data_IF_100387630064
#
_entry.id   IF_100387630064
#
_cell.length_a   1.000
_cell.length_b   1.000
_cell.length_c   1.000
_cell.angle_alpha   90.00
_cell.angle_beta   90.00
_cell.angle_gamma   90.00
#
_symmetry.space_group_name_H-M   'P 1'
#
loop_
_entity.id
_entity.type
_entity.pdbx_description
1 polymer ?
#
# COMPACT_ATOMS: atom_id res chain seq x y z
N UNK A 1 21.50 -0.82 10.07
CA UNK A 1 20.85 -2.26 9.86
C UNK A 1 19.18 -1.85 10.38
N UNK A 2 18.74 -2.85 10.26
CA UNK A 2 16.73 -2.68 10.23
C UNK A 2 16.87 -3.07 11.65
N UNK A 3 16.70 -1.99 12.96
CA UNK A 3 16.27 -2.35 14.03
C UNK A 3 14.85 -3.31 13.98
N UNK A 4 15.28 -4.64 15.44
CA UNK A 4 14.09 -5.23 15.42
C UNK A 4 14.18 -6.16 14.25
N UNK A 5 14.90 -6.82 13.49
CA UNK A 5 15.10 -6.86 12.32
C UNK A 5 15.03 -9.04 12.28
N UNK A 6 14.99 -9.17 14.36
CA UNK A 6 15.16 -10.74 14.66
C UNK A 6 13.17 -11.18 14.36
N UNK A 7 12.46 -9.95 14.36
CA UNK A 7 11.34 -10.00 14.29
C UNK A 7 10.69 -11.10 12.77
N UNK A 8 9.76 -11.87 12.91
CA UNK A 8 9.47 -11.99 12.08
C UNK A 8 7.59 -12.93 11.75
N UNK A 9 7.03 -12.77 10.70
CA UNK A 9 5.58 -13.16 10.56
C UNK A 9 5.55 -14.50 10.02
N UNK A 10 5.56 -15.58 10.47
CA UNK A 10 5.54 -17.09 10.07
C UNK A 10 4.13 -17.46 10.58
N UNK A 11 3.71 -18.54 9.62
CA UNK A 11 2.50 -19.27 10.57
C UNK A 11 1.36 -18.40 11.01
N UNK A 12 0.99 -17.43 10.75
CA UNK A 12 0.26 -16.46 11.50
C UNK A 12 0.63 -16.06 13.13
N UNK A 13 2.01 -16.14 13.08
CA UNK A 13 2.57 -15.98 14.68
C UNK A 13 3.43 -15.08 14.57
N UNK A 14 3.96 -14.50 15.68
CA UNK A 14 5.21 -13.66 15.46
C UNK A 14 6.09 -14.49 16.31
N UNK A 15 7.51 -14.27 15.88
CA UNK A 15 8.62 -15.30 15.78
C UNK A 15 9.68 -14.41 16.36
N UNK A 16 10.57 -14.50 17.75
CA UNK A 16 11.62 -13.65 17.88
C UNK A 16 12.98 -14.48 17.77
N UNK A 17 13.86 -14.28 16.52
CA UNK A 17 15.11 -14.91 16.25
C UNK A 17 16.19 -14.24 16.18
N UNK A 18 16.26 -14.52 17.32
CA UNK A 18 17.53 -13.20 17.59
C UNK A 18 18.79 -13.48 16.72
N UNK A 19 18.98 -14.59 16.10
CA UNK A 19 20.27 -14.88 15.11
C UNK A 19 20.46 -14.16 13.67
N UNK A 20 19.02 -13.63 13.40
CA UNK A 20 18.57 -12.94 12.33
C UNK A 20 18.93 -11.52 12.58
N UNK A 21 19.64 -10.85 11.59
CA UNK A 21 20.45 -9.74 11.83
C UNK A 21 20.07 -8.31 10.91
N UNK A 22 18.90 -8.72 9.76
CA UNK A 22 18.33 -8.47 8.50
C UNK A 22 16.82 -8.59 8.27
N UNK A 23 15.98 -8.30 7.75
CA UNK A 23 14.83 -8.42 6.97
C UNK A 23 15.04 -8.98 6.05
N UNK A 24 14.32 -10.22 5.81
CA UNK A 24 14.27 -11.19 4.66
C UNK A 24 12.76 -11.00 4.38
N UNK A 25 12.85 -9.55 3.07
CA UNK A 25 11.22 -10.05 2.41
C UNK A 25 11.45 -11.08 1.46
N UNK A 26 10.05 -11.92 1.83
CA UNK A 26 8.69 -12.57 0.90
C UNK A 26 9.56 -11.92 -0.77
N UNK A 27 10.27 -12.94 -1.71
CA UNK A 27 10.41 -12.12 -3.25
C UNK A 27 9.42 -13.11 -4.28
N UNK A 28 8.92 -12.53 -5.26
CA UNK A 28 8.66 -13.39 -6.24
C UNK A 28 9.14 -12.71 -7.71
N UNK A 29 10.33 -13.28 -8.48
CA UNK A 29 11.35 -12.76 -9.57
C UNK A 29 11.82 -11.49 -8.63
N UNK A 30 11.19 -10.38 -9.11
CA UNK A 30 12.24 -9.12 -8.11
C UNK A 30 11.52 -8.19 -7.73
N UNK A 31 10.28 -8.90 -7.30
CA UNK A 31 9.41 -7.83 -6.50
C UNK A 31 9.86 -8.44 -5.14
N UNK A 32 9.52 -7.49 -4.10
CA UNK A 32 9.20 -7.77 -2.73
C UNK A 32 7.97 -7.57 -2.15
N UNK A 33 7.63 -8.87 -1.35
CA UNK A 33 6.50 -8.90 -1.16
C UNK A 33 6.59 -8.85 0.77
N UNK A 34 5.47 -8.07 1.18
CA UNK A 34 5.34 -8.05 2.65
C UNK A 34 4.18 -8.33 3.09
N UNK A 35 3.84 -9.25 4.03
CA UNK A 35 2.55 -9.99 4.12
C UNK A 35 1.81 -8.53 5.04
N UNK A 36 0.57 -8.73 5.11
CA UNK A 36 0.03 -8.13 5.97
C UNK A 36 -0.31 -9.20 7.42
N UNK A 37 -0.12 -8.07 8.47
CA UNK A 37 0.44 -8.77 9.62
C UNK A 37 -0.21 -7.57 10.65
N UNK A 38 -0.52 -7.99 11.94
CA UNK A 38 -0.76 -7.37 13.11
C UNK A 38 0.42 -6.93 13.61
N UNK A 39 0.73 -5.75 14.20
CA UNK A 39 1.70 -4.95 14.49
C UNK A 39 2.47 -6.06 15.41
N UNK A 40 4.01 -6.33 15.24
CA UNK A 40 4.75 -6.96 16.01
C UNK A 40 4.84 -6.67 17.57
N UNK A 41 4.91 -7.84 18.70
CA UNK A 41 4.58 -7.74 19.93
C UNK A 41 5.86 -6.08 20.26
N UNK A 42 6.98 -6.58 19.96
CA UNK A 42 8.23 -5.27 19.99
C UNK A 42 7.80 -4.02 19.56
N UNK A 43 6.20 -3.88 18.73
CA UNK A 43 6.00 -2.50 18.47
C UNK A 43 4.80 -2.35 19.87
N UNK A 44 5.23 -1.06 20.81
CA UNK A 44 4.47 -0.52 21.86
C UNK A 44 4.02 0.79 21.22
N UNK A 45 2.60 1.43 21.75
CA UNK A 45 2.52 2.65 21.97
C UNK A 45 2.78 3.16 22.78
N UNK A 46 3.24 4.61 23.12
CA UNK A 46 3.93 5.20 24.08
C UNK A 46 2.85 6.34 24.77
N UNK A 47 2.81 6.54 25.56
CA UNK A 47 1.93 7.30 25.95
C UNK A 47 2.44 9.16 25.73
N UNK A 48 2.97 8.59 26.62
CA UNK A 48 4.61 9.82 26.34
C UNK A 48 6.43 9.83 26.03
N UNK A 49 6.21 10.64 25.09
CA UNK A 49 7.84 10.66 24.31
C UNK A 49 8.89 10.45 25.53
N UNK A 50 9.70 9.59 25.66
CA UNK A 50 10.43 10.04 26.42
C UNK A 50 11.67 8.59 25.57
N UNK A 51 12.95 9.14 25.10
CA UNK A 51 13.49 8.29 24.71
C UNK A 51 14.23 7.11 25.93
N UNK A 52 14.23 6.40 25.65
CA UNK A 52 15.32 5.25 26.99
C UNK A 52 16.36 5.09 26.12
N UNK A 53 16.82 4.36 25.22
CA UNK A 53 17.57 4.04 24.55
C UNK A 53 18.19 4.37 23.08
N UNK A 54 19.64 4.42 23.02
CA UNK A 54 20.08 4.87 21.46
C UNK A 54 19.66 3.86 20.31
N UNK A 55 19.29 2.99 20.47
CA UNK A 55 18.82 1.64 19.83
C UNK A 55 17.24 1.62 19.23
N UNK A 56 16.18 2.33 19.70
CA UNK A 56 15.21 2.15 19.73
C UNK A 56 14.76 3.22 18.82
N UNK A 57 13.78 2.68 17.83
CA UNK A 57 13.20 3.72 16.90
C UNK A 57 11.93 4.02 17.14
N UNK A 58 11.62 5.43 17.35
CA UNK A 58 10.41 5.88 17.60
C UNK A 58 9.66 6.70 16.23
N UNK A 59 8.44 6.33 16.26
CA UNK A 59 7.42 6.57 15.16
C UNK A 59 6.16 7.78 15.50
N UNK A 60 6.12 8.73 14.72
CA UNK A 60 4.69 9.09 14.90
C UNK A 60 3.58 8.09 14.16
N UNK A 61 2.83 6.98 14.43
CA UNK A 61 2.29 6.62 13.94
C UNK A 61 0.46 7.12 13.56
N UNK A 62 0.08 6.60 12.27
CA UNK A 62 -1.05 6.84 12.14
C UNK A 62 -1.79 5.83 12.58
N UNK A 63 -2.77 5.81 13.27
CA UNK A 63 -3.76 4.51 14.11
C UNK A 63 -4.36 3.76 12.91
N UNK A 64 -4.00 2.62 13.13
CA UNK A 64 -5.19 1.70 12.15
C UNK A 64 -7.04 2.83 12.08
N UNK A 65 -7.36 2.39 10.89
CA UNK A 65 -9.02 3.06 10.78
C UNK A 65 -8.79 4.40 10.45
N UNK A 66 -8.07 4.86 10.76
CA UNK A 66 -7.51 6.61 9.84
C UNK A 66 -7.98 6.76 8.54
N UNK A 67 -8.70 7.65 8.19
CA UNK A 67 -8.73 7.99 6.98
C UNK A 67 -8.23 9.22 6.45
N UNK A 68 -8.03 9.65 5.22
CA UNK A 68 -7.17 10.97 4.76
C UNK A 68 -7.48 10.73 3.13
N UNK A 69 -7.97 12.00 2.79
CA UNK A 69 -8.48 12.50 1.13
C UNK A 69 -7.24 12.87 0.98
N UNK A 70 -6.74 12.61 -0.35
CA UNK A 70 -6.34 13.46 -1.41
C UNK A 70 -6.01 13.82 -2.17
N UNK A 71 -5.95 14.92 -3.21
CA UNK A 71 -6.40 14.65 -4.67
C UNK A 71 -4.58 14.80 -5.49
N UNK A 72 -4.79 14.16 -6.21
CA UNK A 72 -3.63 14.10 -7.69
C UNK A 72 -4.28 14.21 -9.03
N UNK A 73 -3.45 15.21 -9.37
CA UNK A 73 -3.92 15.42 -11.08
C UNK A 73 -2.42 15.15 -11.75
N UNK A 74 -3.24 14.16 -13.16
CA UNK A 74 -2.34 13.60 -14.23
C UNK A 74 -2.91 14.57 -15.39
N UNK A 75 -2.25 14.65 -16.46
CA UNK A 75 -2.29 15.54 -17.41
C UNK A 75 -2.17 14.68 -18.52
N UNK A 76 -2.54 14.51 -19.75
CA UNK A 76 -2.52 13.61 -21.09
C UNK A 76 -2.20 12.69 -20.74
N UNK A 77 -2.87 11.55 -20.13
CA UNK A 77 -3.02 10.47 -19.74
C UNK A 77 -3.45 9.61 -21.23
N UNK A 78 -3.04 8.79 -21.87
CA UNK A 78 -3.85 7.57 -22.91
C UNK A 78 -4.74 6.98 -22.12
N UNK A 79 -5.81 6.57 -22.56
CA UNK A 79 -6.41 5.32 -22.32
C UNK A 79 -5.81 4.45 -21.89
N UNK A 80 -5.04 3.25 -21.58
CA UNK A 80 -4.24 2.58 -21.15
C UNK A 80 -3.49 3.09 -19.77
N UNK A 81 -2.89 3.96 -20.26
CA UNK A 81 -2.42 4.95 -19.12
C UNK A 81 -3.02 5.27 -18.02
N UNK A 82 -4.43 5.15 -18.11
CA UNK A 82 -5.31 5.80 -16.57
C UNK A 82 -5.90 4.44 -16.29
N UNK A 83 -5.89 3.10 -17.22
CA UNK A 83 -7.14 2.05 -16.74
C UNK A 83 -5.40 1.07 -15.84
N UNK A 84 -3.75 1.62 -16.10
CA UNK A 84 -3.17 1.04 -15.49
C UNK A 84 -2.70 2.10 -13.64
N UNK A 85 -3.16 2.95 -14.25
CA UNK A 85 -2.84 3.97 -13.05
C UNK A 85 -3.81 3.85 -11.69
N UNK A 86 -4.97 3.82 -12.25
CA UNK A 86 -6.50 3.02 -11.54
C UNK A 86 -6.28 2.04 -10.72
N UNK A 87 -5.80 0.88 -11.83
CA UNK A 87 -5.20 -0.57 -11.38
C UNK A 87 -4.21 -0.09 -10.66
N UNK A 88 -3.12 0.46 -10.47
CA UNK A 88 -1.88 0.52 -9.43
C UNK A 88 -2.24 1.35 -8.11
N UNK A 89 -3.37 1.93 -8.39
CA UNK A 89 -3.82 2.64 -6.74
C UNK A 89 -4.88 2.09 -6.27
N UNK A 90 -5.80 1.71 -6.92
CA UNK A 90 -7.03 0.73 -6.37
C UNK A 90 -7.16 -0.37 -6.40
N UNK A 91 -6.31 -0.98 -5.51
CA UNK A 91 -6.09 -2.78 -5.66
C UNK A 91 -7.12 -3.46 -5.84
N UNK A 92 -7.53 -4.97 -5.56
CA UNK A 92 -8.29 -5.68 -5.45
C UNK A 92 -8.90 -5.71 -3.86
N UNK A 93 -10.31 -5.92 -3.59
CA UNK A 93 -10.32 -6.07 -2.62
C UNK A 93 -9.60 -7.20 -1.34
N UNK A 94 -9.66 -7.05 -0.25
CA UNK A 94 -7.84 -8.12 0.12
C UNK A 94 -6.85 -7.51 0.18
N UNK A 95 -6.53 -6.97 -0.47
CA UNK A 95 -4.91 -6.25 -0.87
C UNK A 95 -5.02 -4.67 -0.15
N UNK A 96 -3.63 -4.28 -0.17
CA UNK A 96 -3.29 -3.24 0.21
C UNK A 96 -1.66 -2.99 0.22
N UNK A 97 -1.76 -1.69 -0.23
CA UNK A 97 -0.03 -1.25 -0.49
C UNK A 97 0.73 -1.30 0.72
N UNK A 98 1.94 -1.74 0.78
CA UNK A 98 3.22 -1.00 1.86
C UNK A 98 3.72 -0.35 1.69
N UNK A 99 3.93 0.64 2.86
CA UNK A 99 4.70 2.07 2.68
C UNK A 99 5.58 2.35 4.33
N UNK A 100 6.18 3.01 3.90
CA UNK A 100 7.09 3.45 5.38
C UNK A 100 8.28 2.14 5.80
N UNK A 101 8.92 2.40 6.75
CA UNK A 101 9.75 1.67 7.10
C UNK A 101 9.67 0.25 7.91
N UNK A 102 8.65 0.75 8.63
CA UNK A 102 8.24 -0.36 9.75
C UNK A 102 7.21 -1.38 8.95
N UNK A 103 7.00 -1.18 7.49
CA UNK A 103 5.97 -2.60 6.91
C UNK A 103 6.14 -3.90 7.15
N UNK A 104 7.39 -4.18 7.88
CA UNK A 104 8.00 -5.28 8.36
C UNK A 104 7.61 -6.08 9.55
N UNK A 105 7.31 -4.87 10.21
CA UNK A 105 6.67 -5.54 11.49
C UNK A 105 5.21 -4.68 11.88
N UNK A 106 4.21 -5.16 10.89
CA UNK A 106 3.10 -4.79 10.68
C UNK A 106 2.55 -3.31 10.19
N UNK A 107 3.53 -2.24 10.43
CA UNK A 107 2.68 -1.16 10.22
C UNK A 107 2.56 -0.84 8.66
N UNK A 108 2.16 0.59 8.55
CA UNK A 108 2.30 0.95 7.06
C UNK A 108 1.57 0.25 5.68
N UNK A 109 0.06 -0.27 5.92
CA UNK A 109 -0.84 -1.00 5.34
C UNK A 109 -1.45 0.02 5.26
N UNK A 110 -1.78 0.67 4.01
CA UNK A 110 -3.47 1.52 3.23
C UNK A 110 -4.10 0.78 2.10
N UNK A 111 -5.25 1.03 2.03
CA UNK A 111 -6.14 1.15 1.00
C UNK A 111 -6.73 2.74 0.35
N UNK A 112 -6.38 2.47 -1.20
CA UNK A 112 -6.55 3.68 -1.67
C UNK A 112 -7.71 3.33 -2.45
N UNK A 113 -8.53 4.37 -2.01
CA UNK A 113 -9.95 4.18 -2.97
C UNK A 113 -10.61 5.35 -3.88
N UNK A 114 -11.02 4.95 -5.18
CA UNK A 114 -11.50 6.28 -5.83
C UNK A 114 -12.53 6.96 -4.96
N UNK A 115 -12.78 8.20 -4.38
CA UNK A 115 -13.67 8.41 -4.65
C UNK A 115 -14.57 9.38 -5.32
N UNK A 116 -16.15 9.23 -5.30
CA UNK A 116 -17.08 9.50 -6.48
C UNK A 116 -17.04 10.87 -7.11
N UNK A 117 -15.87 11.76 -6.43
CA UNK A 117 -15.94 13.19 -7.22
C UNK A 117 -14.96 13.08 -7.67
N UNK A 118 -13.91 11.99 -8.09
CA UNK A 118 -12.98 11.81 -9.10
C UNK A 118 -13.46 11.60 -10.21
N UNK A 119 -12.75 12.60 -11.56
CA UNK A 119 -13.12 12.72 -12.51
C UNK A 119 -11.91 12.50 -13.64
N UNK A 120 -12.57 13.04 -14.93
CA UNK A 120 -11.67 13.44 -16.10
C UNK A 120 -12.17 14.63 -16.53
N UNK A 121 -11.51 15.37 -17.29
CA UNK A 121 -11.59 16.92 -18.06
C UNK A 121 -11.70 16.61 -19.60
N UNK A 122 -13.25 17.13 -19.54
CA UNK A 122 -13.66 17.37 -21.17
C UNK A 122 -12.86 18.81 -22.08
N UNK A 123 -11.64 18.74 -22.39
CA UNK A 123 -11.05 20.18 -22.51
C UNK A 123 -12.16 21.05 -23.55
N UNK A 124 -12.35 20.62 -24.48
CA UNK A 124 -13.75 21.19 -25.58
C UNK A 124 -14.67 21.80 -24.89
N UNK A 125 -14.81 21.59 -23.77
CA UNK A 125 -15.89 21.76 -23.15
C UNK A 125 -15.54 23.19 -21.86
N UNK A 126 -14.39 22.99 -21.40
CA UNK A 126 -13.79 23.61 -20.03
C UNK A 126 -14.16 25.52 -19.99
N UNK A 127 -14.22 25.59 -21.57
CA UNK A 127 -14.50 27.23 -20.94
C UNK A 127 -15.55 27.75 -21.87
N UNK A 128 -16.64 26.44 -21.94
CA UNK A 128 -17.88 27.03 -22.55
C UNK A 128 -18.61 26.83 -22.31
N UNK A 129 -19.13 26.24 -21.07
CA UNK A 129 -20.28 25.22 -20.52
C UNK A 129 -19.74 24.90 -19.25
N UNK A 130 -20.90 24.38 -18.03
CA UNK A 130 -20.92 24.23 -16.37
C UNK A 130 -20.49 22.71 -16.86
N UNK A 131 -20.26 21.86 -17.51
CA UNK A 131 -20.36 20.52 -17.70
C UNK A 131 -19.24 19.65 -17.95
N UNK A 132 -17.98 20.20 -17.51
CA UNK A 132 -16.33 20.44 -18.41
C UNK A 132 -15.61 18.73 -17.43
N UNK A 133 -16.66 18.64 -16.33
CA UNK A 133 -16.32 16.95 -15.85
C UNK A 133 -16.97 15.45 -16.01
N UNK A 134 -16.48 14.72 -16.27
CA UNK A 134 -17.09 13.60 -16.67
C UNK A 134 -16.31 12.49 -15.33
N UNK A 135 -17.33 12.05 -14.59
CA UNK A 135 -17.15 10.52 -13.23
C UNK A 135 -15.71 9.90 -14.48
N UNK A 136 -15.22 8.94 -13.53
CA UNK A 136 -14.20 7.89 -13.85
C UNK A 136 -14.97 7.15 -13.88
N UNK A 137 -15.40 6.67 -15.38
CA UNK A 137 -16.71 4.99 -15.64
C UNK A 137 -15.66 4.50 -16.90
N UNK A 138 -14.50 4.18 -16.07
CA UNK A 138 -13.79 2.81 -16.65
C UNK A 138 -13.35 1.69 -16.56
N UNK A 139 -14.15 1.08 -16.80
CA UNK A 139 -14.36 -0.47 -16.79
C UNK A 139 -12.74 -0.78 -16.57
N UNK A 140 -12.38 -1.73 -15.31
CA UNK A 140 -10.67 -2.22 -15.10
C UNK A 140 -11.05 -3.36 -16.70
N UNK A 141 -9.97 -3.01 -17.40
CA UNK A 141 -9.34 -3.80 -18.29
C UNK A 141 -8.14 -4.21 -17.69
N UNK A 142 -7.85 -5.43 -17.08
CA UNK A 142 -7.02 -6.12 -16.99
C UNK A 142 -5.60 -7.12 -17.97
N UNK A 143 -6.53 -6.56 -19.19
CA UNK A 143 -5.66 -7.08 -20.71
C UNK A 143 -4.53 -6.10 -20.97
N UNK A 144 -4.77 -4.63 -20.21
CA UNK A 144 -3.44 -3.99 -20.52
C UNK A 144 -2.64 -4.46 -18.96
N UNK A 145 -3.08 -5.12 -18.62
CA UNK A 145 -1.51 -5.11 -17.17
C UNK A 145 -1.14 -6.47 -17.96
N UNK A 146 0.21 -6.45 -18.22
CA UNK A 146 1.15 -7.47 -18.43
C UNK A 146 1.27 -8.18 -17.23
N UNK A 147 1.63 -9.56 -17.12
CA UNK A 147 1.56 -10.29 -16.19
C UNK A 147 0.34 -10.21 -14.60
N UNK A 148 -0.96 -9.99 -15.06
CA UNK A 148 -2.21 -10.13 -14.48
C UNK A 148 -1.97 -11.05 -13.41
N UNK A 149 -2.09 -12.39 -14.54
CA UNK A 149 -2.54 -13.70 -14.07
C UNK A 149 -1.29 -13.74 -12.63
N UNK A 150 0.05 -13.94 -13.19
CA UNK A 150 1.08 -13.89 -12.32
C UNK A 150 1.22 -13.40 -11.02
N UNK A 151 0.86 -11.98 -10.94
CA UNK A 151 0.56 -10.52 -10.09
C UNK A 151 -0.71 -11.14 -9.27
N UNK A 152 -1.78 -11.83 -9.73
CA UNK A 152 -2.72 -12.52 -8.58
C UNK A 152 -2.32 -14.19 -8.47
N UNK A 153 -1.74 -14.81 -9.14
CA UNK A 153 -1.13 -15.77 -8.17
C UNK A 153 -0.18 -15.56 -7.39
N UNK A 154 0.84 -14.51 -6.97
CA UNK A 154 1.69 -14.19 -6.42
C UNK A 154 1.08 -13.97 -5.27
N UNK A 155 -0.25 -12.71 -5.40
CA UNK A 155 -1.33 -11.96 -4.09
C UNK A 155 -1.96 -12.56 -3.59
N UNK A 156 -1.98 -14.16 -4.08
CA UNK A 156 -3.34 -15.29 -3.34
C UNK A 156 -2.18 -15.49 -1.86
N UNK A 157 -2.56 -14.65 -1.04
CA UNK A 157 -1.95 -14.99 0.47
C UNK A 157 -2.56 -16.04 1.17
N UNK A 158 -3.40 -16.88 0.39
CA UNK A 158 -4.27 -17.96 1.05
C UNK A 158 -3.40 -19.16 1.24
N UNK A 159 -2.08 -18.99 0.55
CA UNK A 159 -1.12 -20.12 0.70
C UNK A 159 -0.05 -19.52 2.37
N UNK A 160 -0.52 -18.49 2.83
CA UNK A 160 0.06 -18.01 4.31
C UNK A 160 -0.34 -18.68 5.61
#
# INVERSE_FOLDING_TARGET
PYPYANWEFVNQKWQDNASKKKVTPSKIKEWRIFTHAPLAPCVQQMDEFSPDTVQASYNRAVLPGSKCNFRIRFWNLETEEIQRLLWSLTLEDGLAHKCGNGRYLGLGSLQIKLLPESYTIKWDSRYGNDDWKEPIDIPQNTDCIKNYNALKDSLDAQCL
#
